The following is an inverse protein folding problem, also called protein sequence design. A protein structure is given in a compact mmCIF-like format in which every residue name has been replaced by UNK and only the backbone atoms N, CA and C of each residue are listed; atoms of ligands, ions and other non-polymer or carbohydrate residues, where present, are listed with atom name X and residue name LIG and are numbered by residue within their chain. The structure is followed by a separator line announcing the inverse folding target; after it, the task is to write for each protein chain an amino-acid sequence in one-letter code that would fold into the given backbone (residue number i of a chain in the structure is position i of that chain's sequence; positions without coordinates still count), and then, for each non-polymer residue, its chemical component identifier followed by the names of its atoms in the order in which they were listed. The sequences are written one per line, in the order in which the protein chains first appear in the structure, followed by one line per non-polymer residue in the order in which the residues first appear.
data_IF_873717743454
#
_entry.id   IF_873717743454
#
_cell.length_a   1.000
_cell.length_b   1.000
_cell.length_c   1.000
_cell.angle_alpha   90.00
_cell.angle_beta   90.00
_cell.angle_gamma   90.00
#
_symmetry.space_group_name_H-M   'P 1'
#
loop_
_entity.id
_entity.type
_entity.pdbx_description
1 polymer ?
#
# COMPACT_ATOMS: atom_id res chain seq x y z
N UNK A 1 -7.04 1.14 -24.03
CA UNK A 1 -8.04 1.54 -23.40
C UNK A 1 -7.06 2.40 -22.16
N UNK A 2 -7.42 3.63 -21.55
CA UNK A 2 -6.95 3.90 -20.28
C UNK A 2 -8.03 4.10 -19.08
N UNK A 3 -8.01 3.29 -17.95
CA UNK A 3 -8.50 3.34 -17.18
C UNK A 3 -8.64 4.27 -16.03
N UNK A 4 -8.60 5.17 -15.80
CA UNK A 4 -8.94 6.32 -14.95
C UNK A 4 -9.44 5.62 -13.45
N UNK A 5 -8.65 6.66 -12.71
CA UNK A 5 -9.14 5.65 -11.48
C UNK A 5 -8.42 6.44 -10.27
N UNK A 6 -9.20 7.18 -9.14
CA UNK A 6 -8.56 8.14 -8.50
C UNK A 6 -8.05 7.56 -7.56
N UNK A 7 -8.29 6.20 -6.69
CA UNK A 7 -7.64 5.81 -5.86
C UNK A 7 -7.05 4.31 -5.90
N UNK A 8 -5.82 3.87 -5.61
CA UNK A 8 -5.38 2.57 -5.82
C UNK A 8 -4.72 2.60 -4.34
N UNK A 9 -4.74 1.10 -3.78
CA UNK A 9 -3.55 1.07 -2.84
C UNK A 9 -2.71 0.48 -3.03
N UNK A 10 -1.28 0.31 -2.50
CA UNK A 10 -0.24 -0.80 -2.87
C UNK A 10 0.49 -1.36 -1.56
N UNK A 11 0.97 -2.39 -1.55
CA UNK A 11 1.42 -3.20 -0.49
C UNK A 11 2.54 -3.82 -0.92
N UNK A 12 3.80 -3.62 -0.18
CA UNK A 12 4.99 -4.03 -0.31
C UNK A 12 5.26 -5.00 0.97
N UNK A 13 7.08 -5.86 1.13
CA UNK A 13 6.70 -6.38 -0.34
C UNK A 13 5.92 -7.44 -0.79
N UNK A 14 4.81 -7.96 0.16
CA UNK A 14 3.40 -8.25 -0.36
C UNK A 14 2.39 -8.07 -0.95
N UNK A 15 1.53 -8.39 -1.67
CA UNK A 15 0.20 -7.79 -2.30
C UNK A 15 0.73 -6.94 -3.46
N UNK A 16 1.66 -6.25 -3.97
CA UNK A 16 1.87 -5.59 -5.54
C UNK A 16 0.77 -3.79 -5.21
N UNK A 17 -0.34 -4.33 -5.78
CA UNK A 17 -1.18 -3.09 -5.54
C UNK A 17 -2.45 -3.32 -6.39
N UNK A 18 -3.38 -2.84 -6.02
CA UNK A 18 -4.78 -3.14 -6.58
C UNK A 18 -5.52 -1.75 -7.13
N UNK A 19 -6.08 -1.59 -8.10
CA UNK A 19 -7.22 -0.43 -8.07
C UNK A 19 -8.45 -0.92 -6.67
N UNK A 20 -8.89 0.51 -5.73
CA UNK A 20 -9.68 0.03 -5.04
C UNK A 20 -10.59 1.85 -4.84
N UNK A 21 -11.67 1.05 -5.48
CA UNK A 21 -13.01 2.18 -5.57
C UNK A 21 -13.62 2.38 -4.08
N UNK A 22 -14.73 3.22 -4.08
CA UNK A 22 -15.31 3.55 -2.22
C UNK A 22 -15.74 2.11 -2.10
N UNK A 23 -15.67 1.86 -0.97
CA UNK A 23 -16.36 0.64 -0.26
C UNK A 23 -15.96 -1.02 -0.39
N UNK A 24 -14.92 -0.98 -1.50
CA UNK A 24 -13.84 -1.85 -1.80
C UNK A 24 -13.08 -2.39 -0.65
N UNK A 25 -12.89 -3.76 -0.73
CA UNK A 25 -11.75 -4.75 -0.08
C UNK A 25 -10.81 -5.47 -0.87
N UNK A 26 -9.81 -5.04 -0.35
CA UNK A 26 -8.37 -5.96 -0.74
C UNK A 26 -7.98 -6.93 0.38
N UNK A 27 -7.70 -8.34 -0.09
CA UNK A 27 -7.38 -9.34 1.03
C UNK A 27 -5.86 -9.49 -0.01
N UNK A 28 -5.09 -9.55 1.07
CA UNK A 28 -3.52 -10.67 0.83
C UNK A 28 -3.36 -11.20 1.96
N UNK A 29 -2.40 -12.27 1.70
CA UNK A 29 -1.73 -13.12 2.96
C UNK A 29 -0.20 -12.31 3.12
N UNK A 30 0.24 -11.78 4.51
CA UNK A 30 1.50 -12.27 4.49
C UNK A 30 2.14 -13.05 5.06
N UNK A 31 3.07 -13.83 4.72
CA UNK A 31 3.57 -14.67 5.60
C UNK A 31 4.38 -14.06 7.08
N UNK A 32 4.52 -15.27 8.06
CA UNK A 32 5.49 -14.84 8.87
C UNK A 32 6.65 -14.75 8.83
N UNK A 33 7.17 -14.09 9.42
CA UNK A 33 9.06 -13.13 9.31
C UNK A 33 9.07 -12.24 7.71
N UNK A 34 8.01 -11.63 7.24
CA UNK A 34 7.53 -10.53 6.43
C UNK A 34 8.04 -9.50 7.20
N UNK A 35 9.34 -8.65 6.81
CA UNK A 35 10.16 -7.38 7.47
C UNK A 35 9.77 -6.37 6.65
N UNK A 36 10.16 -5.24 7.18
CA UNK A 36 10.25 -3.66 5.97
C UNK A 36 8.72 -3.40 5.43
N UNK A 37 7.64 -4.25 5.50
CA UNK A 37 6.51 -4.13 5.02
C UNK A 37 5.96 -2.90 4.90
N UNK A 38 5.24 -2.32 3.98
CA UNK A 38 4.24 -0.85 4.26
C UNK A 38 2.85 -1.32 3.29
N UNK A 39 2.03 -0.26 3.43
CA UNK A 39 0.82 -0.46 3.20
C UNK A 39 0.41 1.26 2.79
N UNK A 40 0.44 1.65 1.76
CA UNK A 40 0.09 2.94 1.73
C UNK A 40 -1.32 3.05 0.20
N UNK A 41 -2.00 3.94 0.68
CA UNK A 41 -2.60 4.64 -0.80
C UNK A 41 -1.99 5.88 -1.80
N UNK A 42 -2.47 5.22 -2.87
CA UNK A 42 -2.07 6.16 -3.99
C UNK A 42 -3.27 7.01 -4.64
N UNK A 43 -3.26 8.12 -4.79
CA UNK A 43 -4.16 9.11 -5.68
C UNK A 43 -4.16 9.39 -6.99
N UNK A 44 -5.32 9.59 -7.38
CA UNK A 44 -5.11 10.24 -8.83
C UNK A 44 -4.46 9.23 -9.77
N UNK A 45 -4.50 8.48 -9.85
CA UNK A 45 -4.49 7.48 -10.69
C UNK A 45 -4.46 7.30 -11.95
N UNK A 46 -3.60 6.73 -12.90
CA UNK A 46 -4.50 6.88 -14.42
C UNK A 46 -2.88 5.44 -15.09
N UNK A 47 -3.66 4.60 -14.89
CA UNK A 47 -3.20 3.32 -15.58
C UNK A 47 -3.76 2.42 -17.12
N UNK A 48 -2.99 2.16 -18.09
CA UNK A 48 -3.26 1.52 -19.08
C UNK A 48 -4.03 -0.06 -18.83
N UNK A 49 -4.73 -1.18 -19.72
CA UNK A 49 -4.67 -2.20 -19.53
C UNK A 49 -3.65 -3.14 -18.94
N UNK A 50 -2.54 -2.65 -19.16
CA UNK A 50 -1.07 -3.68 -18.80
C UNK A 50 -0.82 -2.88 -17.44
N UNK A 51 -1.79 -2.17 -16.66
CA UNK A 51 -1.08 -2.01 -15.15
C UNK A 51 -0.22 -0.97 -15.44
N UNK A 52 0.42 -0.11 -16.70
CA UNK A 52 1.50 0.90 -16.65
C UNK A 52 0.79 2.49 -16.56
N UNK A 53 1.64 3.54 -15.99
CA UNK A 53 1.01 4.97 -16.21
C UNK A 53 1.78 5.61 -14.67
N UNK A 54 1.10 5.91 -13.58
CA UNK A 54 1.07 6.45 -12.81
C UNK A 54 0.34 6.99 -11.47
N UNK A 55 0.83 7.57 -10.20
CA UNK A 55 -0.33 8.22 -9.36
C UNK A 55 0.20 9.61 -9.24
N UNK A 56 -0.51 10.65 -8.98
CA UNK A 56 -0.02 11.76 -8.27
C UNK A 56 0.92 11.83 -7.00
N UNK A 57 0.19 10.80 -5.97
CA UNK A 57 0.61 10.56 -4.74
C UNK A 57 0.92 9.07 -4.85
N UNK A 58 2.18 8.65 -3.77
CA UNK A 58 2.30 7.58 -3.36
C UNK A 58 3.19 6.34 -5.27
N UNK A 59 3.32 6.94 -5.79
CA UNK A 59 3.87 6.30 -6.82
C UNK A 59 4.89 5.53 -6.61
N UNK A 60 4.90 4.10 -7.24
CA UNK A 60 5.90 3.09 -7.44
C UNK A 60 6.55 2.92 -8.06
N UNK A 61 7.11 3.87 -9.11
CA UNK A 61 7.54 3.61 -10.28
C UNK A 61 6.71 3.03 -11.53
N UNK A 62 5.10 3.70 -11.48
CA UNK A 62 4.51 3.91 -12.55
C UNK A 62 3.84 2.52 -13.11
N UNK A 63 3.65 1.86 -11.53
CA UNK A 63 2.80 0.44 -12.11
C UNK A 63 1.97 0.42 -10.88
N UNK A 64 1.10 -0.39 -11.84
CA UNK A 64 -0.32 -0.79 -10.70
C UNK A 64 0.43 -1.62 -9.85
N UNK A 65 0.99 -2.72 -9.79
CA UNK A 65 1.56 -3.76 -9.23
C UNK A 65 2.94 -3.32 -8.49
N UNK A 66 3.06 -2.57 -7.23
CA UNK A 66 4.35 -1.97 -7.01
C UNK A 66 5.36 -3.27 -6.20
N UNK A 67 6.29 -3.16 -6.85
CA UNK A 67 7.64 -3.77 -6.77
C UNK A 67 8.52 -2.88 -5.36
N UNK A 68 8.48 -1.77 -4.87
CA UNK A 68 9.32 -1.21 -3.90
C UNK A 68 8.13 0.45 -3.86
N UNK A 69 9.05 1.09 -2.63
CA UNK A 69 8.07 1.65 -2.28
C UNK A 69 7.92 2.54 -2.61
N UNK A 70 6.43 3.54 -2.58
CA UNK A 70 6.03 4.44 -2.78
C UNK A 70 6.72 5.83 -2.95
N UNK A 71 6.78 6.79 -3.94
CA UNK A 71 6.76 8.30 -3.29
C UNK A 71 6.08 8.76 -2.98
N UNK A 72 6.51 10.21 -1.61
CA UNK A 72 6.06 10.81 -0.65
C UNK A 72 5.32 11.75 -1.42
N UNK A 73 4.01 12.44 -1.22
CA UNK A 73 3.94 12.14 0.13
C UNK A 73 3.01 10.89 0.33
N UNK A 74 2.95 10.08 1.33
CA UNK A 74 1.96 9.21 1.59
C UNK A 74 1.87 8.47 3.12
N UNK A 75 0.93 8.49 3.54
CA UNK A 75 0.36 7.80 4.94
C UNK A 75 1.00 6.45 4.54
N UNK A 76 1.76 6.40 5.79
CA UNK A 76 2.32 4.61 5.84
C UNK A 76 1.53 3.69 6.74
N UNK A 77 0.97 2.44 6.27
CA UNK A 77 1.00 1.54 7.65
C UNK A 77 2.47 0.58 7.33
N UNK A 78 3.26 0.11 8.28
CA UNK A 78 4.34 -0.49 8.60
C UNK A 78 3.81 -1.27 9.16
N UNK A 79 4.46 -2.61 8.66
CA UNK A 79 4.71 -3.83 9.93
C UNK A 79 5.63 -4.89 9.50
N UNK A 80 5.71 -5.75 10.46
CA UNK A 80 6.43 -6.71 10.47
C UNK A 80 6.03 -7.51 11.09
N UNK A 81 5.95 -9.11 11.24
CA UNK A 81 5.68 -9.94 11.65
C UNK A 81 6.09 -11.15 11.74
N UNK A 82 6.04 -11.59 13.20
CA UNK A 82 7.21 -13.06 13.90
C UNK A 82 8.46 -12.65 13.81
N UNK A 83 8.21 -11.59 14.36
CA UNK A 83 9.87 -10.97 14.73
C UNK A 83 10.34 -11.37 16.31
N UNK A 84 11.02 -10.60 16.92
CA UNK A 84 11.27 -10.93 17.95
C UNK A 84 10.59 -11.39 18.89
N UNK A 85 10.66 -12.72 19.63
CA UNK A 85 9.71 -12.98 20.38
C UNK A 85 8.55 -13.25 19.81
N UNK A 86 8.62 -14.12 18.67
CA UNK A 86 7.46 -13.98 18.00
C UNK A 86 5.75 -12.93 17.97
N UNK A 87 6.72 -11.82 18.06
CA UNK A 87 5.63 -10.96 17.78
C UNK A 87 5.45 -10.01 16.91
N UNK A 88 4.61 -9.56 16.61
CA UNK A 88 3.99 -8.41 15.56
C UNK A 88 4.39 -7.10 15.79
N UNK A 89 5.36 -6.18 14.81
CA UNK A 89 5.48 -4.81 15.57
C UNK A 89 4.50 -4.06 13.95
N UNK A 90 3.95 -3.15 14.50
CA UNK A 90 2.96 -2.06 13.06
C UNK A 90 2.80 -0.93 13.40
N UNK A 91 2.86 0.10 12.66
CA UNK A 91 3.10 1.65 13.28
C UNK A 91 2.19 2.34 11.83
N UNK A 92 1.69 3.70 12.18
CA UNK A 92 1.36 4.44 11.35
C UNK A 92 2.66 5.23 11.02
N UNK A 93 3.58 5.85 10.01
CA UNK A 93 3.75 6.52 9.60
C UNK A 93 3.37 8.25 8.72
N UNK A 94 4.52 8.69 9.06
CA UNK A 94 4.25 9.89 8.65
C UNK A 94 5.40 10.49 8.29
N UNK A 95 5.93 10.10 8.31
CA UNK A 95 8.03 10.32 7.80
C UNK A 95 7.93 10.62 6.88
N UNK A 96 7.22 9.88 5.92
CA UNK A 96 7.19 10.20 4.60
C UNK A 96 6.22 11.08 3.57
N UNK A 97 5.17 11.91 4.81
CA UNK A 97 4.87 12.54 4.50
C UNK A 97 3.24 12.08 4.61
N UNK A 98 1.97 13.04 4.02
CA UNK A 98 1.04 12.45 4.46
C UNK A 98 -0.42 12.63 3.26
N UNK A 99 -0.64 12.21 2.98
CA UNK A 99 -1.99 11.87 1.83
C UNK A 99 -3.51 11.63 2.19
N UNK A 100 -3.26 10.56 3.31
CA UNK A 100 -4.98 9.26 3.06
C UNK A 100 -5.09 9.26 4.37
N UNK A 101 -6.24 9.93 5.22
CA UNK A 101 -6.46 9.28 6.65
C UNK A 101 -6.63 7.86 6.60
N UNK A 102 -5.75 7.38 7.56
CA UNK A 102 -5.68 5.94 7.59
C UNK A 102 -5.95 5.65 9.03
N UNK A 103 -6.80 4.34 9.40
CA UNK A 103 -6.69 3.18 10.47
C UNK A 103 -5.84 2.24 10.29
N UNK A 104 -4.90 1.47 11.61
CA UNK A 104 -4.31 -0.04 10.85
C UNK A 104 -4.31 -0.69 12.49
N UNK A 105 -4.69 -1.79 12.24
CA UNK A 105 -4.63 -2.67 13.71
C UNK A 105 -5.24 -3.87 13.57
N UNK A 106 -5.25 -4.78 14.46
CA UNK A 106 -5.45 -6.19 14.59
C UNK A 106 -6.79 -6.10 14.03
N UNK A 107 -7.93 -7.60 13.18
CA UNK A 107 -9.11 -7.23 12.96
C UNK A 107 -9.95 -8.91 14.25
N UNK A 108 -8.94 -9.33 14.89
CA UNK A 108 -9.17 -10.03 16.28
C UNK A 108 -8.47 -9.85 17.16
N UNK A 109 -8.69 -9.28 18.29
CA UNK A 109 -8.22 -8.96 19.96
C UNK A 109 -7.36 -10.07 20.97
#
# INVERSE_FOLDING_TARGET
TTVHTPYAAAATPIGGGRRLERGQSWWFWAPPGTKMARIWGRTNCNFDGAGRGGCQTGDCGGVLECKGWGKPPNTLAEYALNQFSNLDFWDISVIDGFNIPMSFGPTNP
#
